data_IF_334135793016
#
_entry.id   IF_334135793016
#
_cell.length_a   1.000
_cell.length_b   1.000
_cell.length_c   1.000
_cell.angle_alpha   90.00
_cell.angle_beta   90.00
_cell.angle_gamma   90.00
#
_symmetry.space_group_name_H-M   'P 1'
#
loop_
_entity.id
_entity.type
_entity.pdbx_description
1 polymer ?
#
# COMPACT_ATOMS: atom_id res chain seq x y z
N UNK A 1 9.00 1.77 -6.21
CA UNK A 1 9.13 0.70 -7.25
C UNK A 1 7.65 0.05 -7.02
N UNK A 2 7.13 -0.70 -6.18
CA UNK A 2 6.17 -1.00 -5.91
C UNK A 2 4.54 -0.13 -5.90
N UNK A 3 4.86 1.16 -5.07
CA UNK A 3 3.96 2.07 -6.09
C UNK A 3 3.37 2.33 -6.66
N UNK A 4 4.78 2.07 -8.05
CA UNK A 4 4.63 2.53 -9.15
C UNK A 4 3.46 1.94 -9.98
N UNK A 5 4.25 0.46 -9.84
CA UNK A 5 3.50 -1.37 -10.37
C UNK A 5 1.98 -0.97 -9.84
N UNK A 6 1.45 -0.53 -8.56
CA UNK A 6 0.62 -0.46 -7.66
C UNK A 6 -0.15 0.41 -8.64
N UNK A 7 -0.04 1.95 -9.02
CA UNK A 7 -0.19 2.60 -9.46
C UNK A 7 -0.61 2.50 -11.17
N UNK A 8 -0.17 1.43 -11.33
CA UNK A 8 -0.63 0.53 -13.16
C UNK A 8 -2.13 -0.05 -13.23
N UNK A 9 -2.40 -0.33 -12.03
CA UNK A 9 -3.50 -0.84 -12.10
C UNK A 9 -4.84 -0.14 -11.83
N UNK A 10 -4.26 1.58 -11.01
CA UNK A 10 -5.37 2.56 -10.57
C UNK A 10 -5.37 3.32 -11.61
N UNK A 11 -6.73 3.15 -12.28
CA UNK A 11 -7.38 4.12 -13.44
C UNK A 11 -8.15 5.12 -12.52
N UNK A 12 -8.71 6.36 -13.32
CA UNK A 12 -9.78 7.29 -13.10
C UNK A 12 -10.52 7.00 -13.87
N UNK A 13 -12.06 6.92 -13.54
CA UNK A 13 -12.60 7.23 -14.40
C UNK A 13 -13.34 9.36 -14.12
N UNK A 14 -13.27 9.42 -15.44
CA UNK A 14 -13.83 11.10 -15.19
C UNK A 14 -15.13 11.10 -15.70
N UNK A 15 -16.22 10.21 -15.78
CA UNK A 15 -17.44 10.56 -15.88
C UNK A 15 -18.66 10.69 -14.73
N UNK A 16 -17.87 10.76 -13.49
CA UNK A 16 -18.68 10.50 -12.43
C UNK A 16 -17.93 10.77 -10.56
N UNK A 17 -17.87 12.17 -10.51
CA UNK A 17 -16.95 12.50 -9.62
C UNK A 17 -15.60 11.84 -9.92
N UNK A 18 -14.40 12.15 -9.35
CA UNK A 18 -12.90 12.00 -9.35
C UNK A 18 -12.95 10.01 -8.58
N UNK A 19 -13.62 9.43 -9.67
CA UNK A 19 -13.83 8.00 -9.04
C UNK A 19 -12.64 7.17 -9.50
N UNK A 20 -11.86 6.21 -9.06
CA UNK A 20 -10.57 5.31 -8.91
C UNK A 20 -11.58 4.01 -8.81
N UNK A 21 -10.65 3.58 -10.03
CA UNK A 21 -10.94 1.99 -10.06
C UNK A 21 -9.65 1.17 -10.17
N UNK A 22 -10.21 -0.31 -9.56
CA UNK A 22 -8.76 -0.93 -9.85
C UNK A 22 -9.17 -2.35 -11.31
N UNK A 23 -7.91 -2.39 -12.14
CA UNK A 23 -8.05 -2.90 -13.42
C UNK A 23 -7.99 -4.46 -13.12
N UNK A 24 -7.37 -4.84 -12.24
CA UNK A 24 -6.88 -6.03 -11.74
C UNK A 24 -8.60 -6.76 -11.34
N UNK A 25 -9.48 -5.98 -10.71
CA UNK A 25 -11.05 -6.34 -9.93
C UNK A 25 -11.80 -5.51 -10.27
N UNK A 26 -13.23 -5.43 -10.02
CA UNK A 26 -13.78 -4.80 -9.89
C UNK A 26 -14.46 -3.63 -8.70
N UNK A 27 -12.98 -3.71 -8.13
CA UNK A 27 -13.42 -2.59 -7.21
C UNK A 27 -13.23 -1.26 -7.28
N UNK A 28 -13.83 -0.56 -6.88
CA UNK A 28 -13.93 1.33 -7.04
C UNK A 28 -14.28 2.07 -5.96
N UNK A 29 -13.55 3.48 -6.00
CA UNK A 29 -13.56 3.97 -4.48
C UNK A 29 -13.49 5.47 -5.29
N UNK A 30 -13.70 6.53 -4.77
CA UNK A 30 -13.98 7.60 -4.57
C UNK A 30 -12.72 8.41 -4.46
N UNK A 31 -11.60 7.39 -3.98
CA UNK A 31 -10.15 8.11 -3.81
C UNK A 31 -9.21 7.46 -3.99
N UNK A 32 -8.48 7.73 -4.79
CA UNK A 32 -6.98 7.10 -5.31
C UNK A 32 -6.34 6.08 -4.28
N UNK A 33 -5.93 6.57 -3.00
CA UNK A 33 -4.96 6.23 -2.15
C UNK A 33 -6.41 5.10 -1.61
N UNK A 34 -7.54 4.77 -1.51
CA UNK A 34 -8.03 4.10 -0.88
C UNK A 34 -7.82 2.63 -2.27
N UNK A 35 -7.88 2.72 -3.56
CA UNK A 35 -7.76 1.60 -4.76
C UNK A 35 -6.34 1.41 -4.25
N UNK A 36 -5.24 2.66 -4.69
CA UNK A 36 -4.02 1.93 -4.52
C UNK A 36 -3.90 1.17 -3.23
N UNK A 37 -3.82 1.58 -1.67
CA UNK A 37 -4.23 0.60 -0.65
C UNK A 37 -4.84 -0.62 -0.85
N UNK A 38 -6.12 -1.11 -1.81
CA UNK A 38 -6.72 -1.97 -2.04
C UNK A 38 -5.90 -3.24 -3.08
N UNK A 39 -5.43 -2.42 -3.88
CA UNK A 39 -4.36 -3.06 -4.79
C UNK A 39 -3.33 -3.57 -4.01
N UNK A 40 -2.54 -2.79 -3.60
CA UNK A 40 -1.35 -2.45 -2.24
C UNK A 40 -1.71 -4.33 -1.36
N UNK A 41 -2.77 -4.43 -1.05
CA UNK A 41 -3.23 -5.56 -0.25
C UNK A 41 -3.49 -6.85 -0.83
N UNK A 42 -4.55 -6.49 -1.59
CA UNK A 42 -5.35 -7.73 -2.40
C UNK A 42 -4.92 -8.17 -3.82
N UNK A 43 -3.74 -7.49 -4.43
CA UNK A 43 -3.25 -7.73 -5.51
C UNK A 43 -1.87 -7.92 -6.05
N UNK A 44 -0.80 -7.26 -5.11
CA UNK A 44 0.11 -7.22 -4.84
C UNK A 44 0.21 -7.29 -3.32
N UNK A 45 0.62 -8.88 -2.97
CA UNK A 45 0.00 -9.58 -1.66
C UNK A 45 1.94 -9.56 -1.66
N UNK A 46 2.60 -8.56 -1.17
CA UNK A 46 3.62 -9.09 -0.34
C UNK A 46 3.13 -9.63 0.77
N UNK A 47 4.37 -10.14 1.25
CA UNK A 47 4.41 -11.62 1.80
C UNK A 47 4.20 -11.05 3.23
N UNK A 48 3.20 -10.03 3.59
CA UNK A 48 3.36 -8.92 4.70
C UNK A 48 4.44 -8.19 4.74
N UNK A 49 4.09 -6.99 5.49
CA UNK A 49 5.41 -6.20 5.57
C UNK A 49 6.15 -6.96 7.14
N UNK A 50 7.61 -7.36 6.55
CA UNK A 50 8.12 -8.13 7.67
C UNK A 50 8.91 -7.17 7.88
N UNK A 51 8.67 -7.16 9.72
CA UNK A 51 9.90 -6.49 10.36
C UNK A 51 11.69 -6.88 10.21
N UNK A 52 12.12 -6.36 10.04
CA UNK A 52 13.37 -6.80 9.64
C UNK A 52 14.26 -7.48 10.86
N UNK A 53 14.27 -6.37 11.88
CA UNK A 53 14.44 -6.65 13.35
C UNK A 53 13.80 -7.63 14.24
N UNK A 54 13.00 -8.25 13.73
CA UNK A 54 11.89 -8.87 14.25
C UNK A 54 11.71 -10.00 13.70
N UNK A 55 11.53 -10.16 13.00
CA UNK A 55 10.82 -10.73 11.55
C UNK A 55 9.01 -11.15 11.71
N UNK A 56 8.82 -10.50 12.78
CA UNK A 56 7.19 -10.13 12.68
C UNK A 56 6.49 -10.35 11.08
N UNK A 57 5.48 -10.74 10.68
CA UNK A 57 4.54 -9.57 9.54
C UNK A 57 3.58 -9.16 10.00
N UNK A 58 3.35 -8.22 9.00
CA UNK A 58 2.19 -6.92 9.29
C UNK A 58 1.58 -6.94 8.14
N UNK A 59 0.05 -7.00 8.18
CA UNK A 59 -0.42 -6.61 6.58
C UNK A 59 -0.61 -5.13 5.82
N UNK A 60 -0.02 -4.39 6.71
CA UNK A 60 0.03 -3.20 6.79
C UNK A 60 1.12 -2.24 7.13
N UNK A 61 1.47 -1.15 5.67
CA UNK A 61 2.79 -0.24 6.32
C UNK A 61 2.81 0.83 7.15
N UNK A 62 1.29 0.53 8.07
CA UNK A 62 0.64 1.99 9.05
C UNK A 62 1.05 0.77 10.33
N UNK A 63 0.57 -0.13 10.09
CA UNK A 63 1.11 -1.49 11.30
C UNK A 63 2.27 -1.51 11.94
N UNK A 64 3.21 -1.81 11.15
CA UNK A 64 4.46 -2.38 10.89
C UNK A 64 5.12 -0.81 11.29
N UNK A 65 4.43 0.42 10.88
CA UNK A 65 5.65 1.72 11.37
C UNK A 65 5.08 2.20 12.97
N UNK A 66 3.64 1.56 13.21
CA UNK A 66 3.52 1.84 14.17
C UNK A 66 4.10 0.78 15.40
N UNK A 67 4.37 -0.70 14.88
CA UNK A 67 5.20 -1.85 15.47
C UNK A 67 6.89 -1.16 15.58
N UNK A 68 7.40 -0.67 14.46
CA UNK A 68 8.99 -0.68 14.64
C UNK A 68 8.73 0.84 15.73
N UNK A 69 8.30 1.78 15.76
CA UNK A 69 8.22 3.03 16.67
C UNK A 69 7.71 2.52 18.26
N UNK A 70 6.72 1.46 18.48
CA UNK A 70 6.53 1.08 19.90
C UNK A 70 7.39 -0.35 20.14
N UNK A 71 8.18 -1.01 19.46
CA UNK A 71 8.37 -2.48 19.92
C UNK A 71 10.07 -1.71 19.24
N UNK A 72 10.15 -1.33 18.37
CA UNK A 72 12.12 -0.75 17.88
C UNK A 72 12.38 0.17 17.64
N UNK A 73 11.50 1.50 18.43
CA UNK A 73 11.75 2.89 18.46
C UNK A 73 12.59 3.13 17.36
N UNK A 74 11.94 2.41 16.04
CA UNK A 74 12.87 2.57 14.97
C UNK A 74 12.20 3.62 14.08
N UNK A 75 12.45 4.47 13.30
CA UNK A 75 11.80 5.07 12.76
C UNK A 75 10.67 4.65 11.64
N UNK A 76 9.90 4.69 11.57
CA UNK A 76 8.79 4.47 10.43
C UNK A 76 9.21 4.41 9.00
N UNK A 77 8.96 2.65 8.90
CA UNK A 77 9.44 2.04 7.64
C UNK A 77 8.95 3.16 6.48
N UNK A 78 9.68 4.10 6.24
CA UNK A 78 9.44 4.64 4.65
C UNK A 78 10.36 4.21 4.11
N UNK A 79 9.70 3.77 2.78
CA UNK A 79 10.54 2.83 1.67
C UNK A 79 11.33 3.70 1.16
N UNK A 80 12.75 3.88 1.53
CA UNK A 80 13.30 4.78 0.70
C UNK A 80 13.10 4.94 -1.07
N UNK A 81 12.80 6.11 -1.32
CA UNK A 81 12.40 6.02 -2.85
C UNK A 81 13.86 5.83 -3.79
N UNK A 82 14.16 4.71 -4.28
CA UNK A 82 15.36 4.48 -4.75
C UNK A 82 15.90 5.90 -6.41
N UNK A 83 17.10 6.59 -5.28
CA UNK A 83 17.74 7.90 -6.47
C UNK A 83 17.26 7.66 -7.71
#
# INVERSE_FOLDING_TARGET
LLDAEIMKYVTKDEGNGANFYCLKCSFKSTHKTTVKRHVESRHFVTDGFRCDQCGKVYKTRETLSKHLLKIHRAKPFTFPRPE
#
